data_IF_231410453917
#
_entry.id   IF_231410453917
#
_cell.length_a   1.000
_cell.length_b   1.000
_cell.length_c   1.000
_cell.angle_alpha   90.00
_cell.angle_beta   90.00
_cell.angle_gamma   90.00
#
_symmetry.space_group_name_H-M   'P 1'
#
loop_
_entity.id
_entity.type
_entity.pdbx_description
1 polymer ?
#
# COMPACT_ATOMS: atom_id res chain seq x y z
N UNK A 1 -15.04 -20.88 -11.11
CA UNK A 1 -14.30 -20.02 -10.79
C UNK A 1 -14.38 -18.77 -11.56
N UNK A 2 -14.76 -17.95 -11.07
CA UNK A 2 -14.14 -16.64 -11.06
C UNK A 2 -12.65 -16.05 -10.59
N UNK A 3 -11.36 -16.37 -10.70
CA UNK A 3 -10.27 -15.84 -10.02
C UNK A 3 -10.66 -13.68 -10.09
N UNK A 4 -10.69 -13.88 -8.55
CA UNK A 4 -11.39 -12.54 -8.22
C UNK A 4 -10.41 -11.22 -8.34
N UNK A 5 -9.50 -11.43 -9.56
CA UNK A 5 -8.83 -10.12 -9.93
C UNK A 5 -9.68 -9.67 -10.77
N UNK A 6 -10.54 -8.27 -10.55
CA UNK A 6 -10.50 -6.75 -11.00
C UNK A 6 -9.59 -6.81 -11.33
N UNK A 7 -8.60 -6.32 -12.43
CA UNK A 7 -7.73 -6.09 -13.27
C UNK A 7 -7.52 -4.66 -13.05
N UNK A 8 -7.23 -3.84 -12.14
CA UNK A 8 -7.71 -2.25 -12.21
C UNK A 8 -7.21 -1.33 -13.47
N UNK A 9 -6.63 -2.42 -14.33
CA UNK A 9 -6.75 -1.68 -15.86
C UNK A 9 -5.08 -1.30 -16.22
N UNK A 10 -4.86 -0.15 -17.05
CA UNK A 10 -3.19 0.56 -17.61
C UNK A 10 -4.09 1.86 -17.27
N UNK A 11 -4.85 2.36 -17.22
CA UNK A 11 -5.27 3.66 -17.44
C UNK A 11 -6.09 4.01 -16.29
N UNK A 12 -6.17 5.04 -15.28
CA UNK A 12 -6.92 6.09 -14.66
C UNK A 12 -8.31 6.06 -14.55
N UNK A 13 -9.09 6.54 -15.69
CA UNK A 13 -9.96 6.10 -15.94
C UNK A 13 -10.71 4.59 -16.16
N UNK A 14 -10.33 4.01 -16.38
CA UNK A 14 -10.81 2.72 -16.16
C UNK A 14 -10.57 1.45 -15.49
N UNK A 15 -9.18 2.39 -14.04
CA UNK A 15 -9.23 2.04 -12.69
C UNK A 15 -10.16 2.10 -11.99
N UNK A 16 -10.45 3.68 -12.15
CA UNK A 16 -12.02 3.88 -11.82
C UNK A 16 -12.96 3.82 -11.97
N UNK A 17 -13.61 3.39 -13.28
CA UNK A 17 -14.97 3.24 -13.62
C UNK A 17 -14.97 1.12 -13.82
N UNK A 18 -13.72 0.30 -13.34
CA UNK A 18 -13.85 -0.74 -12.46
C UNK A 18 -13.89 -1.08 -10.96
N UNK A 19 -14.23 0.12 -10.19
CA UNK A 19 -14.62 0.63 -8.69
C UNK A 19 -12.85 0.18 -8.03
N UNK A 20 -11.69 0.46 -8.59
CA UNK A 20 -10.74 0.21 -8.10
C UNK A 20 -10.45 1.60 -7.47
N UNK A 21 -9.99 1.45 -6.09
CA UNK A 21 -9.14 2.65 -5.51
C UNK A 21 -7.35 2.52 -5.21
N UNK A 22 -7.15 4.06 -5.00
CA UNK A 22 -5.59 4.28 -5.04
C UNK A 22 -5.32 4.14 -3.51
N UNK A 23 -4.49 3.21 -3.06
CA UNK A 23 -4.09 2.98 -1.43
C UNK A 23 -2.49 3.66 -1.70
N UNK A 24 -2.57 5.16 -1.51
CA UNK A 24 -1.29 6.05 -0.97
C UNK A 24 -0.30 5.25 -0.37
N UNK A 25 -0.88 4.32 0.90
CA UNK A 25 -0.08 3.93 1.78
C UNK A 25 0.85 2.47 1.39
N UNK A 26 -0.29 1.83 0.27
CA UNK A 26 -0.29 0.45 -0.46
C UNK A 26 0.99 0.58 -1.91
N UNK A 27 0.61 1.87 -1.67
CA UNK A 27 1.47 2.09 -3.05
C UNK A 27 0.79 1.57 -4.91
N UNK A 28 -0.52 0.85 -4.46
CA UNK A 28 -1.19 0.15 -5.42
C UNK A 28 -2.62 0.84 -5.67
N UNK A 29 -3.00 0.53 -6.45
CA UNK A 29 -4.51 0.33 -7.18
C UNK A 29 -5.02 -1.08 -6.94
N UNK A 30 -6.26 -0.98 -5.91
CA UNK A 30 -6.93 -1.83 -5.13
C UNK A 30 -8.38 -2.34 -6.43
N UNK A 31 -8.31 -3.23 -6.03
CA UNK A 31 -10.28 -3.68 -6.40
C UNK A 31 -10.78 -3.18 -4.91
N UNK A 32 -12.30 -2.78 -5.40
CA UNK A 32 -12.90 -2.21 -4.12
C UNK A 32 -13.05 -3.42 -2.86
N UNK A 33 -13.03 -4.92 -3.23
CA UNK A 33 -13.51 -5.58 -2.50
C UNK A 33 -12.12 -5.57 -1.48
N UNK A 34 -10.93 -5.51 -1.30
CA UNK A 34 -9.71 -5.10 -0.74
C UNK A 34 -9.19 -4.04 -0.19
N UNK A 35 -9.67 -3.02 -1.01
CA UNK A 35 -9.41 -2.15 -0.26
C UNK A 35 -10.42 -1.32 0.98
N UNK A 36 -9.78 -1.00 2.11
CA UNK A 36 -10.29 -1.16 3.55
C UNK A 36 -9.75 0.65 3.86
N UNK A 37 -11.00 1.50 3.19
CA UNK A 37 -10.96 2.85 3.58
C UNK A 37 -10.89 3.42 5.61
N UNK A 38 -11.44 2.19 6.03
CA UNK A 38 -11.24 3.13 7.48
C UNK A 38 -9.53 2.41 7.92
N UNK A 39 -9.09 1.74 7.52
CA UNK A 39 -7.79 1.43 8.33
C UNK A 39 -6.83 2.20 7.04
N UNK A 40 -7.25 2.85 6.03
CA UNK A 40 -6.51 3.46 5.62
C UNK A 40 -6.59 5.33 5.83
N UNK A 41 -7.69 5.33 6.20
CA UNK A 41 -7.76 6.43 7.49
C UNK A 41 -6.98 6.50 8.61
N UNK A 42 -7.37 5.47 9.16
CA UNK A 42 -6.93 5.35 10.61
C UNK A 42 -5.39 5.62 10.55
N UNK A 43 -4.47 4.87 9.72
CA UNK A 43 -3.41 4.79 9.81
C UNK A 43 -2.67 6.21 9.41
N UNK A 44 -3.52 6.86 8.60
CA UNK A 44 -3.70 8.24 7.89
C UNK A 44 -3.24 9.19 9.07
N UNK A 45 -4.29 8.78 10.08
CA UNK A 45 -4.43 10.02 11.12
C UNK A 45 -3.33 9.64 12.60
N UNK A 46 -2.82 8.19 12.59
CA UNK A 46 -2.10 7.99 13.61
C UNK A 46 -0.43 8.51 13.16
N UNK A 47 -0.19 7.94 11.95
CA UNK A 47 1.47 8.71 11.35
C UNK A 47 1.50 10.30 11.55
N UNK A 48 0.50 10.62 11.62
CA UNK A 48 0.34 12.62 11.93
C UNK A 48 0.70 12.67 13.55
N UNK A 49 0.08 11.75 14.21
CA UNK A 49 0.22 12.43 15.76
C UNK A 49 1.69 11.67 16.09
N UNK A 50 2.19 10.75 15.69
CA UNK A 50 3.40 10.16 15.97
C UNK A 50 4.42 10.64 15.29
N UNK A 51 4.44 11.61 14.41
CA UNK A 51 5.55 11.92 13.79
C UNK A 51 6.06 13.41 14.13
N UNK A 52 4.86 14.04 14.86
CA UNK A 52 5.40 15.14 15.30
C UNK A 52 5.34 16.31 14.07
N UNK A 53 4.79 15.76 13.20
CA UNK A 53 5.00 16.49 11.62
C UNK A 53 3.53 17.78 11.95
N UNK A 54 3.55 18.42 11.99
CA UNK A 54 2.43 20.09 11.63
C UNK A 54 1.52 19.64 10.66
N UNK A 55 1.30 19.07 9.92
CA UNK A 55 0.96 18.46 8.86
C UNK A 55 1.59 17.24 8.16
N UNK A 56 1.07 15.94 8.23
CA UNK A 56 1.27 15.19 7.20
C UNK A 56 0.22 14.90 6.81
N UNK A 57 -0.51 15.42 5.08
CA UNK A 57 -1.08 14.89 4.32
C UNK A 57 -0.60 13.63 4.01
N UNK A 58 -1.04 12.16 4.13
CA UNK A 58 -0.15 11.55 3.51
C UNK A 58 -0.25 11.51 1.99
N UNK A 59 -1.40 11.72 1.49
CA UNK A 59 -1.07 12.71 0.01
C UNK A 59 -0.33 13.52 -0.44
N UNK A 60 0.79 14.18 1.06
CA UNK A 60 1.99 14.92 0.62
C UNK A 60 3.71 14.75 0.56
N UNK A 61 3.56 13.00 0.99
CA UNK A 61 4.64 12.21 0.61
C UNK A 61 5.32 12.31 -0.74
N UNK A 62 6.16 13.25 -0.58
CA UNK A 62 7.30 13.63 -2.12
C UNK A 62 7.53 12.47 -2.64
N UNK A 63 6.93 11.67 -3.70
CA UNK A 63 7.58 10.71 -4.26
C UNK A 63 8.64 11.63 -5.74
N UNK A 64 10.25 11.06 -5.97
CA UNK A 64 10.49 11.59 -6.87
C UNK A 64 10.69 10.36 -8.10
N UNK A 65 11.32 10.92 -9.44
CA UNK A 65 11.51 9.86 -9.99
C UNK A 65 12.96 9.70 -10.39
N UNK A 66 14.09 10.28 -9.42
CA UNK A 66 15.58 10.20 -9.84
C UNK A 66 15.76 9.79 -7.91
N UNK A 67 16.92 8.91 -7.97
CA UNK A 67 17.68 8.85 -6.64
C UNK A 67 18.05 9.82 -5.71
N UNK A 68 18.54 11.14 -6.40
CA UNK A 68 19.16 12.25 -5.82
C UNK A 68 17.62 13.34 -5.21
N UNK A 69 16.21 12.32 -5.29
CA UNK A 69 15.51 13.50 -4.97
C UNK A 69 15.11 14.60 -6.07
N UNK A 70 15.67 14.78 -7.18
CA UNK A 70 15.80 16.18 -7.68
C UNK A 70 14.59 16.47 -8.66
N UNK A 71 14.20 15.69 -9.16
CA UNK A 71 12.69 15.31 -9.76
C UNK A 71 10.81 14.63 -9.33
N UNK A 72 10.78 15.56 -8.38
CA UNK A 72 9.53 15.65 -7.81
C UNK A 72 8.61 15.14 -8.57
N UNK A 73 7.33 14.17 -8.56
CA UNK A 73 6.48 13.85 -9.26
C UNK A 73 5.10 14.33 -8.86
N UNK A 74 4.16 14.23 -9.52
CA UNK A 74 2.67 14.79 -8.80
C UNK A 74 1.85 13.14 -8.50
N UNK A 75 1.22 13.74 -7.77
CA UNK A 75 0.11 12.23 -7.37
C UNK A 75 -0.65 11.52 -8.64
N UNK A 76 -0.48 12.47 -9.49
CA UNK A 76 -1.63 12.02 -10.81
C UNK A 76 -0.15 11.00 -11.77
N UNK A 77 0.98 11.64 -11.82
CA UNK A 77 2.10 11.17 -12.73
C UNK A 77 2.40 9.59 -11.92
N UNK A 78 2.35 9.44 -10.32
CA UNK A 78 2.67 8.79 -9.64
C UNK A 78 1.81 7.68 -9.89
N UNK A 79 0.47 7.46 -9.66
CA UNK A 79 -0.72 6.81 -10.20
C UNK A 79 -1.04 6.48 -11.28
N UNK A 80 -0.60 7.09 -12.58
CA UNK A 80 -0.27 6.32 -13.62
C UNK A 80 0.86 5.72 -13.59
N UNK A 81 1.82 6.10 -13.34
CA UNK A 81 3.32 4.91 -13.32
C UNK A 81 2.62 3.68 -12.74
N UNK A 82 2.19 3.67 -11.32
CA UNK A 82 1.83 2.46 -10.76
C UNK A 82 0.87 1.58 -12.00
N UNK A 83 0.02 2.03 -12.62
CA UNK A 83 -0.80 1.35 -13.19
C UNK A 83 0.07 0.69 -14.64
N UNK A 84 1.27 1.26 -14.81
CA UNK A 84 2.07 0.80 -16.59
C UNK A 84 2.56 -0.16 -15.43
N UNK A 85 3.41 0.03 -13.93
CA UNK A 85 4.26 -0.87 -13.59
C UNK A 85 3.90 -2.39 -13.16
N UNK A 86 2.76 -2.65 -13.44
CA UNK A 86 2.33 -3.94 -13.25
C UNK A 86 0.86 -4.31 -14.61
N UNK A 87 1.50 -3.53 -15.73
CA UNK A 87 0.81 -3.74 -17.25
C UNK A 87 1.66 -5.04 -18.14
N UNK A 88 1.04 -5.19 -19.15
CA UNK A 88 2.27 -6.38 -20.02
C UNK A 88 3.74 -5.57 -20.65
N UNK A 89 3.43 -4.70 -19.97
CA UNK A 89 5.18 -4.10 -20.98
C UNK A 89 6.26 -4.14 -19.32
N UNK A 90 5.62 -4.66 -18.14
CA UNK A 90 6.69 -5.09 -17.56
C UNK A 90 7.68 -4.02 -16.93
N UNK A 91 7.56 -2.89 -17.40
CA UNK A 91 8.81 -2.25 -16.70
C UNK A 91 8.76 -1.75 -14.82
N UNK A 92 9.49 -2.34 -13.88
CA UNK A 92 9.54 -2.24 -12.75
C UNK A 92 10.46 -0.66 -12.72
N UNK A 93 9.76 0.61 -13.19
CA UNK A 93 10.30 1.66 -12.87
C UNK A 93 10.56 2.17 -11.14
N UNK A 94 11.66 2.13 -10.45
CA UNK A 94 11.09 2.32 -8.95
C UNK A 94 11.03 4.38 -9.07
N UNK A 95 10.50 4.56 -8.05
CA UNK A 95 10.23 5.67 -7.29
C UNK A 95 10.80 6.15 -5.98
N UNK A 96 11.39 7.03 -5.87
CA UNK A 96 11.78 7.69 -4.76
C UNK A 96 11.86 8.27 -3.51
N UNK A 97 11.49 7.78 -1.88
CA UNK A 97 10.60 8.55 -0.94
C UNK A 97 11.36 8.68 -0.08
N UNK A 98 10.94 9.63 0.96
CA UNK A 98 11.61 9.65 2.50
C UNK A 98 11.30 7.94 3.09
N UNK A 99 12.67 7.58 3.93
CA UNK A 99 12.50 6.44 5.06
C UNK A 99 11.55 6.32 5.94
N UNK A 100 10.74 7.47 6.23
CA UNK A 100 9.67 7.29 7.14
C UNK A 100 8.12 7.11 6.85
N UNK A 101 8.30 7.52 4.93
CA UNK A 101 7.35 6.70 4.62
C UNK A 101 7.57 5.18 4.16
N UNK A 102 8.46 4.26 4.77
CA UNK A 102 8.61 2.99 4.54
C UNK A 102 8.04 2.55 5.77
N UNK A 103 8.05 3.64 6.88
CA UNK A 103 7.24 2.52 8.39
C UNK A 103 6.26 2.89 8.14
N UNK A 104 5.84 4.16 8.07
CA UNK A 104 4.04 4.27 7.51
C UNK A 104 3.50 3.47 6.57
N UNK A 105 3.85 2.95 5.80
CA UNK A 105 3.92 2.06 5.13
C UNK A 105 3.82 0.48 5.70
N UNK A 106 4.68 0.06 6.56
CA UNK A 106 4.89 -0.84 7.28
C UNK A 106 3.88 -1.18 8.07
N UNK A 107 3.54 -0.11 8.70
CA UNK A 107 2.86 -0.29 10.04
C UNK A 107 0.95 -0.55 9.22
N UNK A 108 0.78 0.26 8.27
CA UNK A 108 -0.69 0.04 7.56
C UNK A 108 -0.55 -1.01 6.88
N UNK A 109 0.53 -1.84 6.46
CA UNK A 109 0.08 -3.39 6.09
C UNK A 109 -0.40 -3.97 7.30
N UNK A 110 0.22 -3.74 8.45
CA UNK A 110 0.00 -4.41 9.63
C UNK A 110 -1.16 -4.37 9.82
N UNK A 111 -2.10 -3.08 10.40
CA UNK A 111 -3.03 -2.25 10.23
C UNK A 111 -4.19 -3.50 9.47
N UNK A 112 -3.70 -3.41 8.31
CA UNK A 112 -4.34 -4.33 7.09
C UNK A 112 -4.87 -5.55 7.62
N UNK A 113 -3.81 -6.22 7.92
CA UNK A 113 -3.63 -7.57 8.32
C UNK A 113 -4.54 -7.66 9.49
N UNK A 114 -4.60 -7.10 10.67
CA UNK A 114 -5.49 -7.26 11.55
C UNK A 114 -6.70 -6.64 11.85
N UNK A 115 -7.20 -5.53 11.17
CA UNK A 115 -8.44 -5.56 10.55
C UNK A 115 -8.79 -6.62 9.56
N UNK A 116 -8.65 -7.37 9.02
CA UNK A 116 -8.61 -8.79 8.34
C UNK A 116 -9.09 -9.63 9.05
N UNK A 117 -8.19 -9.91 9.93
CA UNK A 117 -8.08 -11.23 11.15
C UNK A 117 -9.43 -10.36 12.00
N UNK A 118 -9.33 -9.03 12.26
CA UNK A 118 -10.59 -9.25 13.45
C UNK A 118 -11.44 -9.34 12.88
N UNK A 119 -12.38 -8.70 11.73
CA UNK A 119 -13.75 -8.96 10.84
C UNK A 119 -13.80 -10.31 10.60
N UNK A 120 -12.52 -11.26 10.26
CA UNK A 120 -12.66 -12.44 10.31
C UNK A 120 -13.47 -13.34 11.35
N UNK A 121 -12.85 -12.82 12.46
CA UNK A 121 -12.72 -13.33 14.21
C UNK A 121 -14.12 -13.02 14.58
N UNK A 122 -14.97 -11.89 14.10
CA UNK A 122 -16.17 -11.17 14.41
C UNK A 122 -17.26 -12.03 13.55
N UNK A 123 -16.79 -13.22 12.65
CA UNK A 123 -17.68 -13.80 11.68
C UNK A 123 -18.40 -13.29 10.88
N UNK A 124 -17.40 -12.70 9.99
CA UNK A 124 -17.22 -11.65 8.14
C UNK A 124 -16.74 -13.17 7.66
N UNK A 125 -17.80 -13.32 7.15
CA UNK A 125 -17.27 -14.91 6.32
C UNK A 125 -16.49 -13.93 5.11
N UNK A 126 -17.00 -13.41 4.50
CA UNK A 126 -15.73 -12.68 2.86
C UNK A 126 -15.23 -11.78 3.00
N UNK A 127 -13.90 -11.89 4.14
CA UNK A 127 -13.01 -10.90 4.18
C UNK A 127 -11.61 -10.70 3.11
N UNK A 128 -11.62 -9.51 2.31
CA UNK A 128 -11.02 -9.77 1.42
C UNK A 128 -9.53 -8.73 1.67
N UNK A 129 -8.51 -9.02 1.32
CA UNK A 129 -7.27 -8.32 1.69
C UNK A 129 -6.39 -8.06 0.67
N UNK A 130 -5.14 -7.43 0.69
CA UNK A 130 -4.53 -7.07 -0.41
C UNK A 130 -3.90 -7.95 -0.43
N UNK A 131 -3.52 -8.66 -1.59
CA UNK A 131 -2.76 -10.07 -1.76
C UNK A 131 -1.34 -9.69 -0.96
N UNK A 132 -0.45 -9.06 -1.16
CA UNK A 132 0.41 -8.40 -1.24
C UNK A 132 0.85 -8.31 0.70
N UNK A 133 -0.13 -7.52 1.20
CA UNK A 133 -0.62 -7.92 2.89
C UNK A 133 -0.92 -9.09 3.16
N UNK A 134 -1.24 -10.02 2.80
CA UNK A 134 -1.53 -11.25 2.91
C UNK A 134 -0.46 -12.47 3.32
N UNK A 135 0.85 -11.93 2.38
CA UNK A 135 2.26 -12.61 2.35
C UNK A 135 3.10 -12.23 3.70
N UNK A 136 3.64 -13.52 3.66
CA UNK A 136 4.64 -14.11 5.14
C UNK A 136 5.84 -13.54 4.80
N UNK A 137 6.79 -13.42 3.53
CA UNK A 137 7.52 -12.52 2.91
C UNK A 137 7.32 -11.13 3.02
N UNK A 138 6.42 -10.87 3.07
CA UNK A 138 5.77 -8.88 3.29
C UNK A 138 6.03 -8.83 4.49
N UNK A 139 4.92 -9.63 5.43
CA UNK A 139 5.02 -9.40 6.76
C UNK A 139 6.43 -9.56 7.62
N UNK A 140 6.79 -10.28 7.24
CA UNK A 140 8.43 -10.63 7.91
C UNK A 140 9.50 -9.22 7.70
N UNK A 141 9.65 -8.93 6.04
CA UNK A 141 9.85 -7.30 5.73
C UNK A 141 9.23 -6.28 6.68
N UNK A 142 8.28 -6.48 6.94
CA UNK A 142 7.46 -4.86 7.76
C UNK A 142 8.00 -5.43 9.38
N UNK A 143 7.94 -6.52 9.64
CA UNK A 143 8.63 -6.80 11.03
C UNK A 143 9.61 -6.12 11.26
N UNK A 144 10.68 -6.27 10.29
CA UNK A 144 11.84 -6.38 10.68
C UNK A 144 12.43 -4.43 10.84
N UNK A 145 11.91 -3.88 9.56
CA UNK A 145 11.57 -2.25 9.61
C UNK A 145 11.08 -1.76 10.74
N UNK A 146 9.98 -2.39 11.33
CA UNK A 146 9.15 -1.97 12.53
C UNK A 146 10.24 -2.17 13.60
N UNK A 147 10.91 -3.06 13.97
CA UNK A 147 12.14 -3.24 14.97
C UNK A 147 13.47 -2.52 15.03
N UNK A 148 13.70 -1.85 13.66
CA UNK A 148 14.89 -1.13 13.87
C UNK A 148 14.78 0.16 14.42
N UNK A 149 15.14 0.70 15.64
CA UNK A 149 15.06 1.57 16.04
C UNK A 149 15.61 2.70 15.32
N UNK A 150 16.48 2.82 15.10
CA UNK A 150 17.22 3.63 13.88
C UNK A 150 16.68 4.13 12.77
N UNK A 151 15.82 5.22 12.75
CA UNK A 151 15.44 5.77 11.72
C UNK A 151 15.89 5.99 10.33
N UNK A 152 17.24 6.03 11.07
CA UNK A 152 18.39 6.16 9.96
C UNK A 152 19.44 4.87 9.34
N UNK A 153 18.90 4.04 8.48
CA UNK A 153 20.58 3.65 8.06
C UNK A 153 21.74 5.22 7.63
N UNK A 154 22.53 5.29 8.66
CA UNK A 154 23.08 6.38 8.42
C UNK A 154 23.68 6.54 6.90
N UNK A 155 23.67 7.42 6.16
CA UNK A 155 23.65 7.66 4.38
C UNK A 155 22.84 7.07 3.98
N UNK A 156 21.66 6.51 3.91
CA UNK A 156 20.50 6.17 3.10
C UNK A 156 18.87 7.18 3.66
N UNK A 157 19.01 7.98 3.08
CA UNK A 157 17.46 9.00 3.53
C UNK A 157 16.54 8.71 2.48
N UNK A 158 17.20 8.00 1.40
CA UNK A 158 16.32 7.44 0.12
C UNK A 158 15.88 6.47 -0.11
N UNK A 159 14.72 5.88 0.12
CA UNK A 159 13.90 4.65 -0.24
C UNK A 159 13.52 4.15 -2.21
N UNK A 160 14.02 3.06 -2.16
CA UNK A 160 13.25 2.75 -3.49
C UNK A 160 11.32 2.65 -3.25
N UNK A 161 11.15 2.41 -4.20
CA UNK A 161 9.49 1.69 -4.01
C UNK A 161 9.31 1.33 -5.25
N UNK A 162 8.32 0.55 -5.50
CA UNK A 162 7.74 0.15 -6.66
C UNK A 162 6.25 0.06 -7.06
N UNK A 163 5.80 0.69 -7.34
CA UNK A 163 4.39 1.34 -6.81
C UNK A 163 3.62 0.15 -8.04
N UNK A 164 2.58 -0.32 -8.17
CA UNK A 164 1.93 -0.98 -9.14
C UNK A 164 -0.06 -1.21 -8.92
N UNK A 165 -0.34 -2.17 -9.69
CA UNK A 165 -1.74 -2.88 -9.30
C UNK A 165 -1.53 -4.10 -8.79
N UNK A 166 -2.40 -4.67 -7.95
CA UNK A 166 -2.96 -6.26 -7.26
C UNK A 166 -3.78 -6.64 -6.87
N UNK A 167 -3.72 -7.83 -6.79
CA UNK A 167 -5.10 -8.71 -6.38
C UNK A 167 -5.91 -8.96 -5.20
N UNK A 168 -6.46 -8.76 -4.80
CA UNK A 168 -7.19 -9.24 -3.43
C UNK A 168 -6.99 -11.32 -2.95
N UNK A 169 -7.29 -11.24 -1.95
CA UNK A 169 -7.28 -12.49 -1.77
C UNK A 169 -8.21 -12.76 -0.76
N UNK A 170 -8.95 -13.78 -0.92
CA UNK A 170 -10.08 -14.35 0.75
C UNK A 170 -9.55 -15.24 1.51
N UNK A 171 -9.95 -14.07 2.96
CA UNK A 171 -9.28 -14.62 4.03
C UNK A 171 -10.93 -15.18 4.95
N UNK A 172 -10.92 -16.14 4.72
CA UNK A 172 -12.50 -17.10 5.54
C UNK A 172 -11.89 -17.22 6.81
N UNK A 173 -13.17 -17.42 7.23
CA UNK A 173 -13.76 -18.05 8.97
C UNK A 173 -13.64 -19.57 8.76
N UNK A 174 -13.22 -20.12 9.34
CA UNK A 174 -13.85 -21.99 9.30
C UNK A 174 -14.51 -21.55 10.37
N UNK A 175 -15.55 -20.97 10.70
CA UNK A 175 -16.46 -20.92 11.50
C UNK A 175 -17.63 -21.80 11.26
N UNK A 176 -17.39 -23.29 11.01
CA UNK A 176 -18.43 -24.19 11.17
C UNK A 176 -17.82 -25.44 11.97
N UNK A 177 -17.79 -25.29 13.23
CA UNK A 177 -17.67 -26.70 13.98
C UNK A 177 -18.74 -26.59 14.97
#
# INVERSE_FOLDING_TARGET
MIDGGEVCGTEIEGALAAGCKFDTLALTWLPSACYDEFVTQSSSDQLREESGLVKVDLNEFQFYADWNRTQPVTDLQFQQASLLNFGPAGVQTPFYTDTIYHKAHCQHVKELQDSALQKASEGTHDVWLWERAAKWDHSLHCHKIMYHATWNTPGIDTLAVYPGTSNCVLIRSSANL
#
